data_IF_921616395541
#
_entry.id   IF_921616395541
#
_cell.length_a   1.000
_cell.length_b   1.000
_cell.length_c   1.000
_cell.angle_alpha   90.00
_cell.angle_beta   90.00
_cell.angle_gamma   90.00
#
_symmetry.space_group_name_H-M   'P 1'
#
loop_
_entity.id
_entity.type
_entity.pdbx_description
1 polymer ?
#
# COMPACT_ATOMS: atom_id res chain seq x y z
N UNK A 1 -23.63 -22.47 -10.57
CA UNK A 1 -23.71 -22.62 -9.13
C UNK A 1 -22.55 -22.68 -8.81
N UNK A 2 -22.28 -22.45 -7.06
CA UNK A 2 -21.02 -22.63 -6.64
C UNK A 2 -20.47 -24.31 -6.18
N UNK A 3 -19.18 -24.76 -6.32
CA UNK A 3 -19.03 -25.95 -6.28
C UNK A 3 -19.22 -26.33 -4.86
N UNK A 4 -19.77 -27.80 -4.83
CA UNK A 4 -20.02 -28.29 -3.49
C UNK A 4 -19.19 -27.88 -2.63
N UNK A 5 -18.69 -27.71 -0.81
CA UNK A 5 -17.81 -27.46 -0.57
C UNK A 5 -16.54 -28.39 -0.58
N UNK A 6 -16.71 -29.48 -0.61
CA UNK A 6 -15.69 -30.51 -0.54
C UNK A 6 -14.67 -30.77 -2.07
N UNK A 7 -15.24 -29.98 -3.22
CA UNK A 7 -15.50 -29.65 -4.46
C UNK A 7 -14.51 -28.32 -4.70
N UNK A 8 -14.83 -27.72 -3.56
CA UNK A 8 -13.81 -26.54 -4.00
C UNK A 8 -12.61 -26.64 -3.42
N UNK A 9 -12.29 -27.42 -1.80
CA UNK A 9 -11.27 -27.63 -1.52
C UNK A 9 -10.37 -28.20 -2.33
N UNK A 10 -10.28 -29.36 -2.76
CA UNK A 10 -9.93 -30.11 -3.52
C UNK A 10 -9.08 -29.35 -4.62
N UNK A 11 -9.91 -28.72 -5.38
CA UNK A 11 -9.90 -27.78 -6.89
C UNK A 11 -9.01 -26.83 -6.73
N UNK A 12 -9.05 -26.33 -5.09
CA UNK A 12 -8.30 -24.80 -4.62
C UNK A 12 -6.26 -25.65 -4.57
N UNK A 13 -6.24 -26.75 -3.83
CA UNK A 13 -5.43 -27.46 -3.96
C UNK A 13 -4.97 -27.75 -5.05
N UNK A 14 -5.53 -28.17 -6.16
CA UNK A 14 -5.01 -28.57 -7.19
C UNK A 14 -4.59 -27.63 -8.02
N UNK A 15 -5.37 -26.12 -7.85
CA UNK A 15 -4.97 -25.04 -8.82
C UNK A 15 -3.33 -24.72 -8.27
N UNK A 16 -3.14 -24.88 -6.59
CA UNK A 16 -2.33 -24.06 -6.08
C UNK A 16 -1.14 -25.17 -6.09
N UNK A 17 -1.33 -26.08 -6.37
CA UNK A 17 -0.45 -27.49 -7.04
C UNK A 17 0.02 -27.28 -8.57
N UNK A 18 -0.89 -26.49 -9.63
CA UNK A 18 -0.73 -26.81 -11.23
C UNK A 18 -0.09 -25.27 -11.41
N UNK A 19 -0.38 -24.82 -10.70
CA UNK A 19 0.65 -23.24 -10.79
C UNK A 19 0.25 -22.81 -12.08
N UNK A 20 -0.95 -21.88 -12.80
CA UNK A 20 -1.15 -21.21 -13.72
C UNK A 20 -2.32 -20.20 -13.90
N UNK A 21 -2.59 -19.81 -12.60
CA UNK A 21 -3.86 -18.87 -12.45
C UNK A 21 -3.38 -18.51 -10.70
N UNK A 22 -4.71 -17.96 -10.35
CA UNK A 22 -5.48 -17.55 -8.73
C UNK A 22 -6.06 -18.48 -8.70
N UNK A 23 -6.53 -18.99 -7.11
CA UNK A 23 -7.29 -19.93 -6.74
C UNK A 23 -8.50 -19.17 -7.11
N UNK A 24 -8.31 -17.98 -6.25
CA UNK A 24 -10.26 -17.21 -6.14
C UNK A 24 -10.36 -16.71 -7.02
N UNK A 25 -9.79 -16.44 -7.90
CA UNK A 25 -9.84 -15.39 -9.27
C UNK A 25 -9.44 -16.69 -10.47
N UNK A 26 -9.78 -16.92 -11.42
CA UNK A 26 -9.61 -17.81 -12.30
C UNK A 26 -9.15 -16.99 -13.64
N UNK A 27 -9.81 -15.97 -13.62
CA UNK A 27 -9.28 -14.91 -14.67
C UNK A 27 -8.23 -14.31 -14.54
N UNK A 28 -7.31 -14.23 -13.38
CA UNK A 28 -6.13 -13.98 -13.02
C UNK A 28 -5.49 -14.92 -13.27
N UNK A 29 -4.03 -14.44 -14.06
CA UNK A 29 -3.26 -15.21 -14.64
C UNK A 29 -2.40 -15.22 -13.36
N UNK A 30 -1.39 -16.25 -13.33
CA UNK A 30 -0.44 -16.15 -11.65
C UNK A 30 0.73 -15.16 -12.28
N UNK A 31 0.79 -14.19 -11.66
CA UNK A 31 1.65 -13.43 -11.73
C UNK A 31 3.20 -13.61 -12.19
N UNK A 32 3.36 -13.36 -13.42
CA UNK A 32 4.77 -13.17 -14.16
C UNK A 32 6.00 -12.67 -13.48
N UNK A 33 7.04 -13.46 -13.41
CA UNK A 33 8.06 -12.69 -12.10
C UNK A 33 8.22 -12.69 -10.39
N UNK A 34 6.96 -13.03 -9.82
CA UNK A 34 6.29 -13.31 -8.84
C UNK A 34 7.30 -13.88 -7.94
N UNK A 35 7.89 -15.13 -8.02
CA UNK A 35 8.34 -16.24 -7.21
C UNK A 35 9.81 -16.30 -7.20
N UNK A 36 10.63 -14.92 -8.01
CA UNK A 36 11.96 -15.07 -8.32
C UNK A 36 12.46 -13.61 -7.95
N UNK A 37 13.72 -13.31 -8.38
CA UNK A 37 14.48 -12.28 -8.06
C UNK A 37 14.04 -11.67 -6.81
N UNK A 38 14.43 -10.08 -6.68
CA UNK A 38 14.34 -9.28 -5.76
C UNK A 38 12.87 -9.17 -5.10
N UNK A 39 11.38 -9.66 -5.84
CA UNK A 39 10.26 -9.00 -5.78
C UNK A 39 10.26 -7.32 -5.07
N UNK A 40 10.96 -6.73 -5.77
CA UNK A 40 10.51 -5.34 -6.04
C UNK A 40 9.77 -4.91 -6.84
N UNK A 41 9.19 -3.71 -6.43
CA UNK A 41 8.25 -2.62 -7.54
C UNK A 41 8.97 -2.90 -8.92
N UNK A 42 10.16 -2.59 -9.31
CA UNK A 42 10.54 -2.21 -10.91
C UNK A 42 10.14 -4.32 -11.12
N UNK A 43 10.14 -5.11 -10.95
CA UNK A 43 9.98 -6.61 -11.14
C UNK A 43 8.69 -6.71 -10.97
N UNK A 44 8.01 -6.02 -10.28
CA UNK A 44 6.42 -6.09 -10.33
C UNK A 44 5.88 -5.30 -11.14
N UNK A 45 6.39 -4.27 -11.58
CA UNK A 45 5.68 -3.20 -13.29
C UNK A 45 6.40 -4.57 -14.76
N UNK A 46 7.43 -4.65 -14.39
CA UNK A 46 7.55 -5.75 -15.60
C UNK A 46 6.84 -6.97 -15.55
N UNK A 47 6.42 -7.58 -14.39
CA UNK A 47 5.44 -8.47 -14.93
C UNK A 47 3.93 -8.46 -15.31
N UNK A 48 3.59 -7.41 -14.37
CA UNK A 48 2.51 -6.64 -14.96
C UNK A 48 2.27 -6.62 -16.71
N UNK A 49 3.60 -5.79 -17.11
CA UNK A 49 3.72 -5.39 -18.24
C UNK A 49 3.73 -6.82 -19.38
N UNK A 50 3.95 -7.60 -18.67
CA UNK A 50 4.09 -9.06 -19.41
C UNK A 50 2.62 -9.06 -19.16
N UNK A 51 1.48 -9.50 -18.39
CA UNK A 51 0.88 -9.95 -17.99
C UNK A 51 -0.17 -9.10 -18.91
N UNK A 52 -0.77 -8.06 -18.77
CA UNK A 52 -1.87 -6.88 -18.80
C UNK A 52 -2.25 -6.80 -20.37
N UNK A 53 -1.33 -6.97 -21.22
CA UNK A 53 -2.16 -6.93 -22.83
C UNK A 53 -2.22 -5.31 -22.95
N UNK A 54 -1.32 -4.76 -22.57
CA UNK A 54 -1.49 -3.25 -22.95
C UNK A 54 -1.00 -2.78 -24.13
N UNK A 55 0.24 -3.86 -24.54
CA UNK A 55 1.22 -3.91 -25.73
C UNK A 55 1.94 -2.44 -25.91
N UNK A 56 2.40 -2.21 -25.20
CA UNK A 56 3.58 -1.21 -24.47
C UNK A 56 2.61 0.24 -24.61
N UNK A 57 1.36 0.28 -24.57
CA UNK A 57 0.10 1.72 -24.26
C UNK A 57 -0.32 1.77 -22.56
N UNK A 58 -0.95 2.44 -22.28
CA UNK A 58 -1.52 2.44 -21.51
C UNK A 58 -2.96 1.51 -21.67
N UNK A 59 -3.68 0.72 -20.73
CA UNK A 59 -4.69 0.27 -20.67
C UNK A 59 -5.78 0.51 -19.85
N UNK A 60 -6.77 1.11 -20.55
CA UNK A 60 -7.93 1.76 -19.19
C UNK A 60 -9.19 1.10 -19.66
N UNK A 61 -9.94 -0.24 -19.33
CA UNK A 61 -10.92 -1.12 -19.26
C UNK A 61 -10.54 -1.83 -20.49
N UNK A 62 -11.15 -2.20 -21.77
CA UNK A 62 -10.68 -2.59 -22.76
C UNK A 62 -9.67 -1.65 -23.83
N UNK A 63 -9.64 -0.83 -23.87
CA UNK A 63 -9.08 0.28 -24.54
C UNK A 63 -7.53 0.58 -24.21
N UNK A 64 -6.82 0.78 -25.46
CA UNK A 64 -5.25 1.11 -25.73
C UNK A 64 -5.08 2.74 -26.12
N UNK A 65 -4.62 3.48 -25.14
CA UNK A 65 -4.16 4.96 -25.00
C UNK A 65 -2.95 5.67 -25.29
N UNK A 66 -2.55 6.36 -26.17
CA UNK A 66 -0.97 6.69 -25.91
C UNK A 66 -0.80 8.49 -25.19
N UNK A 67 -0.19 8.14 -23.97
CA UNK A 67 -0.46 9.39 -22.74
C UNK A 67 0.66 9.56 -23.39
N UNK A 68 2.15 9.38 -24.00
CA UNK A 68 3.52 9.78 -23.95
C UNK A 68 3.44 11.26 -24.09
N UNK A 69 2.98 11.85 -25.12
CA UNK A 69 2.74 13.42 -24.96
C UNK A 69 2.05 14.33 -23.34
N UNK A 70 1.32 13.58 -22.75
CA UNK A 70 0.66 14.21 -21.98
C UNK A 70 0.89 13.71 -20.32
N UNK A 71 2.06 12.76 -20.59
CA UNK A 71 2.71 12.44 -19.13
C UNK A 71 3.23 13.64 -18.48
N UNK A 72 3.82 14.90 -18.81
CA UNK A 72 4.42 15.86 -18.30
C UNK A 72 3.19 17.38 -17.37
N UNK A 73 2.28 17.16 -18.67
CA UNK A 73 0.66 17.57 -18.38
C UNK A 73 -0.19 17.05 -17.18
N UNK A 74 0.30 15.81 -16.52
CA UNK A 74 -0.43 14.65 -15.91
C UNK A 74 -1.22 15.44 -15.06
N UNK A 75 -2.17 16.31 -14.25
CA UNK A 75 -2.48 17.33 -13.43
C UNK A 75 -1.85 16.35 -11.78
N UNK A 76 -2.02 14.73 -11.52
CA UNK A 76 -1.78 14.11 -10.51
C UNK A 76 -0.54 13.90 -10.51
N UNK A 77 0.86 14.27 -11.27
CA UNK A 77 2.20 14.52 -11.57
C UNK A 77 2.13 13.37 -12.47
N UNK A 78 4.19 13.67 -13.10
CA UNK A 78 4.47 12.36 -14.42
C UNK A 78 4.94 11.22 -14.24
N UNK A 79 4.78 11.08 -12.55
CA UNK A 79 5.76 9.44 -12.28
C UNK A 79 4.56 8.31 -12.35
N UNK A 80 3.39 8.88 -12.48
CA UNK A 80 2.45 7.55 -12.71
C UNK A 80 2.62 7.32 -14.06
N UNK A 81 2.56 8.20 -14.87
CA UNK A 81 1.91 7.45 -16.25
C UNK A 81 3.95 6.75 -16.33
N UNK A 82 4.67 7.45 -16.16
CA UNK A 82 6.27 7.21 -16.07
C UNK A 82 6.18 5.18 -15.75
N UNK A 83 5.81 5.13 -14.48
CA UNK A 83 6.11 3.99 -13.83
C UNK A 83 5.11 3.09 -14.45
N UNK A 84 3.82 3.12 -15.06
CA UNK A 84 2.92 2.76 -15.55
C UNK A 84 2.47 2.12 -16.94
N UNK A 85 3.84 2.84 -17.81
CA UNK A 85 3.92 2.51 -19.34
C UNK A 85 3.95 1.30 -19.55
N UNK A 86 2.77 0.56 -20.52
CA UNK A 86 2.68 -0.77 -20.43
C UNK A 86 1.87 -1.68 -19.95
N UNK A 87 1.06 -0.98 -18.80
CA UNK A 87 0.09 -1.98 -18.06
C UNK A 87 -1.40 -1.61 -18.24
N UNK A 88 -1.94 -2.64 -17.86
CA UNK A 88 -3.13 -2.07 -17.38
C UNK A 88 -3.45 -1.31 -15.73
N UNK A 89 -4.08 0.11 -15.95
CA UNK A 89 -4.07 1.03 -14.84
C UNK A 89 -5.72 1.24 -14.77
N UNK A 90 -6.78 0.48 -14.79
CA UNK A 90 -7.75 0.36 -15.03
C UNK A 90 -7.80 0.84 -13.51
N UNK A 91 -7.99 0.28 -12.78
CA UNK A 91 -8.43 0.16 -10.89
C UNK A 91 -8.31 1.45 -10.78
N UNK A 92 -6.76 1.39 -10.97
CA UNK A 92 -5.77 3.05 -10.82
C UNK A 92 -6.58 4.20 -11.42
N UNK A 93 -7.28 4.20 -12.55
CA UNK A 93 -7.80 5.18 -13.36
C UNK A 93 -8.89 5.47 -12.59
N UNK A 94 -9.73 4.13 -11.79
CA UNK A 94 -10.98 4.19 -11.46
C UNK A 94 -11.00 5.05 -10.23
N UNK A 95 -9.98 4.02 -8.88
CA UNK A 95 -10.40 4.86 -7.55
C UNK A 95 -9.56 6.34 -7.52
N UNK A 96 -8.86 6.72 -8.19
CA UNK A 96 -8.09 8.09 -7.96
C UNK A 96 -8.75 9.32 -9.15
N UNK A 97 -9.21 8.97 -10.07
CA UNK A 97 -10.15 10.40 -10.89
C UNK A 97 -11.68 9.74 -10.15
N UNK A 98 -11.84 11.01 -9.16
CA UNK A 98 -13.10 10.63 -8.25
C UNK A 98 -13.99 11.60 -9.75
N UNK A 99 -13.80 12.63 -9.99
CA UNK A 99 -14.10 13.55 -11.20
C UNK A 99 -14.63 12.53 -12.87
N UNK A 100 -15.46 13.50 -13.64
CA UNK A 100 -15.72 13.22 -14.85
C UNK A 100 -14.68 13.34 -16.09
N UNK A 101 -13.98 14.53 -15.49
CA UNK A 101 -13.10 15.48 -16.59
C UNK A 101 -12.10 14.15 -17.03
N UNK A 102 -11.42 13.51 -16.50
CA UNK A 102 -10.23 12.36 -16.66
C UNK A 102 -10.94 11.56 -17.90
N UNK A 103 -12.11 11.43 -17.53
CA UNK A 103 -13.09 10.05 -18.18
C UNK A 103 -12.69 11.21 -19.75
N UNK A 104 -13.22 12.03 -20.16
CA UNK A 104 -13.85 13.11 -21.19
C UNK A 104 -12.35 13.25 -22.26
N UNK A 105 -11.17 13.43 -21.18
CA UNK A 105 -9.98 13.88 -21.53
C UNK A 105 -9.15 12.74 -22.20
N UNK A 106 -9.53 11.52 -21.57
CA UNK A 106 -9.00 10.01 -22.14
C UNK A 106 -9.46 9.79 -23.40
N UNK A 107 -10.70 10.30 -23.72
CA UNK A 107 -10.70 9.97 -25.20
C UNK A 107 -9.95 10.49 -26.45
N UNK A 108 -9.44 11.42 -26.25
CA UNK A 108 -8.23 11.79 -26.72
C UNK A 108 -6.89 11.69 -26.93
N UNK A 109 -6.36 10.48 -26.84
CA UNK A 109 -5.72 9.51 -26.29
C UNK A 109 -5.66 8.36 -26.97
N UNK A 110 -7.61 7.58 -27.47
CA UNK A 110 -7.59 6.75 -27.87
C UNK A 110 -6.88 6.20 -29.12
N UNK A 111 -6.39 5.21 -29.05
CA UNK A 111 -5.53 4.29 -29.96
C UNK A 111 -6.12 3.04 -30.59
N UNK A 112 -6.84 1.84 -29.91
CA UNK A 112 -7.49 1.26 -30.43
C UNK A 112 -7.88 0.12 -29.31
N UNK A 113 -8.90 -0.51 -29.83
CA UNK A 113 -9.62 -1.73 -28.59
C UNK A 113 -8.00 -2.49 -27.84
N UNK A 114 -8.02 -3.41 -27.02
CA UNK A 114 -6.88 -4.10 -26.94
C UNK A 114 -7.43 -5.46 -27.34
N UNK A 115 -6.73 -6.33 -27.59
CA UNK A 115 -6.79 -7.86 -28.54
C UNK A 115 -7.06 -8.84 -27.49
N UNK A 116 -6.82 -8.64 -26.38
CA UNK A 116 -6.66 -9.84 -25.38
C UNK A 116 -7.51 -9.39 -24.08
N UNK A 117 -8.50 -10.45 -23.34
CA UNK A 117 -8.96 -9.94 -22.37
C UNK A 117 -8.14 -9.03 -21.17
N UNK A 118 -8.77 -8.72 -20.43
CA UNK A 118 -8.03 -7.88 -19.23
C UNK A 118 -7.63 -9.33 -18.24
N UNK A 119 -6.70 -8.77 -17.24
CA UNK A 119 -5.93 -9.54 -16.76
C UNK A 119 -6.69 -9.09 -15.18
N UNK A 120 -7.36 -9.02 -14.91
CA UNK A 120 -8.46 -8.86 -13.58
C UNK A 120 -10.04 -9.37 -13.53
N UNK A 121 -10.38 -9.80 -12.23
CA UNK A 121 -11.56 -10.41 -11.91
C UNK A 121 -13.02 -9.12 -12.01
N UNK A 122 -11.97 -8.03 -11.72
CA UNK A 122 -13.04 -6.87 -10.70
C UNK A 122 -13.54 -6.00 -12.26
N UNK A 123 -15.20 -5.85 -11.92
CA UNK A 123 -15.62 -5.27 -12.63
C UNK A 123 -15.73 -3.30 -12.51
N UNK A 124 -16.94 -3.05 -13.06
CA UNK A 124 -17.11 -1.34 -12.48
C UNK A 124 -17.79 -0.78 -13.16
N UNK A 125 -19.29 -1.93 -13.06
CA UNK A 125 -20.58 -1.47 -13.80
C UNK A 125 -20.93 -0.04 -13.18
N UNK A 126 -21.59 0.44 -14.36
CA UNK A 126 -22.23 1.59 -14.09
C UNK A 126 -23.29 1.80 -12.46
N UNK A 127 -24.62 0.66 -12.26
CA UNK A 127 -24.94 0.37 -11.21
C UNK A 127 -24.50 0.10 -10.30
N UNK A 128 -23.33 -0.55 -10.53
CA UNK A 128 -22.11 -1.25 -8.94
C UNK A 128 -22.14 -0.20 -7.88
N UNK A 129 -21.55 -0.91 -6.97
CA UNK A 129 -21.52 -0.48 -5.85
C UNK A 129 -20.37 0.61 -5.85
N UNK A 130 -19.32 0.59 -6.14
CA UNK A 130 -18.12 1.64 -6.28
C UNK A 130 -18.57 2.80 -7.03
N UNK A 131 -18.94 2.27 -8.48
CA UNK A 131 -19.39 3.58 -9.57
C UNK A 131 -20.73 4.37 -8.73
N UNK A 132 -21.70 4.00 -8.22
CA UNK A 132 -22.65 4.92 -7.28
C UNK A 132 -21.70 5.36 -6.12
N UNK A 133 -20.98 4.66 -5.36
CA UNK A 133 -20.62 5.69 -4.13
C UNK A 133 -19.44 6.74 -4.93
N UNK A 134 -18.86 6.03 -5.57
CA UNK A 134 -17.96 7.18 -6.46
C UNK A 134 -18.53 8.26 -6.86
N UNK A 135 -20.07 8.29 -7.36
CA UNK A 135 -20.95 9.46 -7.84
C UNK A 135 -21.33 10.43 -6.65
N UNK A 136 -21.70 9.77 -5.92
CA UNK A 136 -22.09 10.54 -4.64
C UNK A 136 -21.20 11.14 -3.40
N UNK A 137 -20.35 10.34 -3.01
CA UNK A 137 -18.99 10.76 -2.86
C UNK A 137 -18.63 12.36 -3.64
N UNK A 138 -18.80 12.06 -4.82
CA UNK A 138 -18.41 13.27 -5.46
C UNK A 138 -19.52 14.54 -5.33
N UNK A 139 -20.40 14.31 -4.57
CA UNK A 139 -21.05 15.63 -4.69
C UNK A 139 -21.23 16.09 -3.04
N UNK A 140 -21.03 14.77 -1.76
CA UNK A 140 -20.19 15.07 -0.55
C UNK A 140 -19.26 16.04 -0.31
N UNK A 141 -18.55 15.70 -1.59
CA UNK A 141 -16.51 16.67 -1.52
C UNK A 141 -17.45 18.07 -1.80
N UNK A 142 -17.95 18.09 -2.40
CA UNK A 142 -18.45 19.52 -2.57
C UNK A 142 -18.57 20.53 -1.26
N UNK A 143 -19.80 19.82 -0.31
CA UNK A 143 -19.90 20.10 1.07
C UNK A 143 -18.81 20.45 1.94
N UNK A 144 -17.42 19.72 2.05
CA UNK A 144 -16.56 19.24 2.76
C UNK A 144 -15.76 21.01 3.14
N UNK A 145 -15.61 21.21 4.29
CA UNK A 145 -14.67 22.52 4.36
C UNK A 145 -13.42 22.52 3.37
N UNK A 146 -13.47 23.57 2.75
CA UNK A 146 -11.84 23.45 2.01
C UNK A 146 -10.51 23.85 2.88
N UNK A 147 -11.06 24.00 3.92
CA UNK A 147 -9.17 24.03 4.80
C UNK A 147 -9.17 22.80 5.72
N UNK A 148 -9.69 21.57 5.23
CA UNK A 148 -10.14 20.68 5.92
C UNK A 148 -8.49 19.82 5.95
N UNK A 149 -7.73 19.73 5.02
CA UNK A 149 -6.67 18.89 4.83
C UNK A 149 -5.61 19.48 5.37
N UNK A 150 -5.54 21.05 5.74
CA UNK A 150 -4.54 21.94 7.10
C UNK A 150 -4.33 20.79 7.89
N UNK A 151 -5.25 20.17 8.56
CA UNK A 151 -5.27 19.34 9.81
C UNK A 151 -3.90 18.02 9.63
N UNK A 152 -3.80 17.91 8.38
CA UNK A 152 -2.95 16.70 8.25
C UNK A 152 -1.59 17.65 7.91
N UNK A 153 -1.74 18.77 7.09
CA UNK A 153 -0.07 19.03 7.11
C UNK A 153 0.17 19.47 8.43
N UNK A 154 -0.37 20.39 9.28
CA UNK A 154 0.45 20.43 10.89
C UNK A 154 0.84 19.47 11.23
N UNK A 155 -0.30 18.34 11.81
CA UNK A 155 0.43 17.09 12.03
C UNK A 155 1.65 16.72 11.48
N UNK A 156 1.70 16.89 10.12
CA UNK A 156 2.79 15.94 9.49
C UNK A 156 4.19 16.62 10.00
N UNK A 157 3.79 17.99 9.53
CA UNK A 157 5.06 19.31 9.80
C UNK A 157 5.46 19.21 11.22
N UNK A 158 4.12 18.61 12.63
CA UNK A 158 4.69 18.91 13.65
C UNK A 158 5.09 17.67 14.07
N UNK A 159 5.54 16.48 13.25
CA UNK A 159 5.62 15.30 13.75
C UNK A 159 7.33 15.44 13.04
N UNK A 160 7.74 15.98 12.10
CA UNK A 160 8.98 16.35 11.44
C UNK A 160 9.94 17.82 12.22
N UNK A 161 9.04 18.71 12.89
CA UNK A 161 9.91 19.25 13.72
C UNK A 161 10.14 18.56 15.10
N UNK A 162 8.99 17.74 15.46
CA UNK A 162 9.66 16.74 16.87
C UNK A 162 10.56 16.00 16.39
N UNK A 163 10.68 15.13 15.52
CA UNK A 163 11.67 14.07 14.75
C UNK A 163 13.28 15.21 14.84
N UNK A 164 13.21 16.36 14.18
CA UNK A 164 14.14 17.24 14.09
C UNK A 164 15.01 17.49 15.53
N UNK A 165 13.83 17.94 16.76
CA UNK A 165 14.37 18.74 17.59
C UNK A 165 14.77 17.69 18.35
N UNK A 166 14.32 16.44 18.36
CA UNK A 166 14.53 15.51 19.28
C UNK A 166 15.78 14.25 18.72
N UNK A 167 15.70 14.25 17.79
CA UNK A 167 17.08 13.28 17.12
C UNK A 167 18.06 14.38 17.42
N UNK A 168 17.97 15.68 17.51
CA UNK A 168 19.42 16.55 17.73
C UNK A 168 19.70 16.46 19.09
N UNK A 169 18.29 16.33 19.54
CA UNK A 169 18.58 16.16 21.62
C UNK A 169 18.73 15.70 22.16
N UNK A 170 18.98 13.87 21.27
CA UNK A 170 19.53 12.76 21.84
C UNK A 170 21.45 12.44 21.12
N UNK A 171 21.92 13.70 20.11
CA UNK A 171 23.13 13.37 20.21
C UNK A 171 24.00 14.42 20.97
N UNK A 172 22.82 15.76 21.21
CA UNK A 172 23.53 16.66 22.25
C UNK A 172 23.78 16.81 23.59
N UNK A 173 22.77 15.41 24.13
CA UNK A 173 22.90 15.64 25.86
C UNK A 173 23.80 14.18 26.26
N UNK A 174 24.18 14.79 27.59
CA UNK A 174 24.99 13.78 28.14
C UNK A 174 24.41 13.07 29.48
N UNK A 175 22.80 13.42 29.82
CA UNK A 175 21.93 13.06 30.61
C UNK A 175 21.53 11.55 30.18
N UNK A 176 21.60 10.43 30.53
CA UNK A 176 21.30 9.16 30.26
C UNK A 176 19.71 9.36 30.31
N UNK A 177 18.70 9.81 30.88
CA UNK A 177 17.39 9.63 30.58
C UNK A 177 16.90 10.54 29.54
N UNK A 178 17.55 11.98 29.39
CA UNK A 178 16.88 13.07 28.06
C UNK A 178 16.95 12.09 26.74
N UNK A 179 18.95 11.67 26.77
CA UNK A 179 18.96 10.85 25.77
C UNK A 179 17.82 9.48 25.28
N UNK A 180 18.15 8.64 26.03
CA UNK A 180 16.76 8.00 26.17
C UNK A 180 15.40 8.43 25.74
N UNK A 181 14.68 8.99 26.66
CA UNK A 181 13.90 9.72 26.17
C UNK A 181 13.19 10.38 24.51
N UNK A 182 14.54 11.31 24.38
CA UNK A 182 14.20 12.09 22.71
C UNK A 182 15.02 11.31 22.14
N UNK A 183 15.31 9.94 22.38
CA UNK A 183 15.80 8.68 21.10
C UNK A 183 14.28 8.34 20.56
N UNK A 184 13.15 7.51 21.71
CA UNK A 184 12.31 7.36 21.60
C UNK A 184 11.19 7.63 20.64
N UNK A 185 11.22 9.27 21.19
CA UNK A 185 10.47 10.54 20.68
C UNK A 185 10.61 10.59 19.13
N UNK A 186 12.34 10.64 18.78
CA UNK A 186 12.72 10.59 17.78
C UNK A 186 12.32 9.66 16.73
N UNK A 187 12.45 8.21 16.86
CA UNK A 187 12.33 6.64 16.27
C UNK A 187 10.65 7.51 16.22
N UNK A 188 9.78 7.45 17.10
CA UNK A 188 8.08 6.91 16.95
C UNK A 188 8.07 8.61 16.29
N UNK A 189 8.46 9.75 15.72
CA UNK A 189 8.48 11.21 15.22
C UNK A 189 8.54 10.02 13.76
N UNK A 190 9.86 9.54 13.37
CA UNK A 190 10.26 9.26 12.28
C UNK A 190 9.10 8.38 11.96
N UNK A 191 8.72 7.09 12.21
CA UNK A 191 7.96 6.31 12.04
C UNK A 191 6.66 7.07 11.36
N UNK A 192 6.18 7.82 12.29
CA UNK A 192 4.46 8.74 12.09
C UNK A 192 4.92 9.56 11.42
N UNK A 193 5.91 10.32 10.74
CA UNK A 193 5.93 11.70 9.55
C UNK A 193 6.20 10.11 8.36
N UNK A 194 6.66 9.00 8.60
CA UNK A 194 6.64 8.35 7.33
C UNK A 194 5.23 7.47 7.07
N UNK A 195 4.45 6.53 7.56
CA UNK A 195 3.28 6.65 7.59
C UNK A 195 2.39 7.86 7.07
N UNK A 196 2.42 9.11 8.57
CA UNK A 196 1.88 10.63 7.60
C UNK A 196 1.93 11.04 6.00
N UNK A 197 3.15 10.48 5.48
CA UNK A 197 3.58 11.14 4.46
C UNK A 197 2.78 10.20 3.19
N UNK A 198 2.61 8.97 3.67
CA UNK A 198 1.77 8.23 2.48
C UNK A 198 0.42 8.97 2.25
N UNK A 199 -0.45 9.72 3.50
CA UNK A 199 -1.45 10.41 2.45
C UNK A 199 -1.21 11.34 1.68
N UNK A 200 -0.06 12.05 1.35
CA UNK A 200 0.57 12.76 0.14
C UNK A 200 0.74 11.85 -0.70
N UNK A 201 1.37 10.80 -0.63
CA UNK A 201 1.64 9.68 -1.47
C UNK A 201 1.20 9.69 -2.92
N UNK A 202 -0.40 9.02 -2.19
CA UNK A 202 -1.53 9.35 -3.27
C UNK A 202 -1.82 10.55 -4.39
N UNK A 203 -1.48 11.48 -3.73
CA UNK A 203 -2.23 13.03 -4.15
C UNK A 203 -0.99 13.45 -5.45
N UNK A 204 -1.27 14.61 -5.76
CA UNK A 204 -0.72 15.47 -6.77
C UNK A 204 0.58 15.79 -5.83
N UNK A 205 2.09 15.53 -6.86
CA UNK A 205 3.01 15.78 -5.66
C UNK A 205 3.68 16.91 -5.42
N UNK A 206 4.05 17.06 -4.18
CA UNK A 206 4.32 17.86 -2.82
C UNK A 206 5.04 17.49 -2.08
N UNK A 207 5.91 18.60 -1.73
CA UNK A 207 7.13 18.41 -0.78
C UNK A 207 6.80 17.29 0.35
N UNK A 208 5.58 16.71 0.68
CA UNK A 208 5.61 15.91 2.31
C UNK A 208 5.89 14.93 1.69
N UNK A 209 5.23 14.10 0.63
CA UNK A 209 5.54 13.32 -0.02
C UNK A 209 7.01 12.76 -0.07
N UNK A 210 7.93 13.64 -0.25
CA UNK A 210 9.22 13.72 0.66
C UNK A 210 10.06 12.54 1.79
N UNK A 211 9.15 13.29 2.60
CA UNK A 211 9.33 13.10 4.24
C UNK A 211 9.13 11.15 4.40
N UNK A 212 8.41 10.78 3.70
CA UNK A 212 8.79 9.45 3.21
C UNK A 212 10.25 9.02 3.34
N UNK A 213 10.78 9.72 2.45
CA UNK A 213 12.28 9.40 2.34
C UNK A 213 13.35 9.40 3.60
N UNK A 214 13.02 9.97 4.44
CA UNK A 214 13.80 9.79 5.67
C UNK A 214 14.04 8.79 6.83
N UNK A 215 12.83 7.42 5.51
CA UNK A 215 13.07 6.08 5.88
C UNK A 215 14.06 5.58 5.55
N UNK A 216 14.90 5.98 4.20
CA UNK A 216 15.62 5.22 3.47
C UNK A 216 15.05 4.59 2.73
N UNK A 217 13.44 4.31 3.01
CA UNK A 217 12.85 3.74 1.51
C UNK A 217 12.45 4.72 0.64
N UNK A 218 12.41 4.70 -0.57
CA UNK A 218 12.16 5.62 -1.39
C UNK A 218 10.12 4.96 -1.71
N UNK A 219 9.76 6.49 -1.47
CA UNK A 219 8.30 6.54 -1.78
C UNK A 219 7.67 6.00 -3.11
N UNK A 220 8.82 6.31 -4.48
CA UNK A 220 8.39 6.23 -5.52
C UNK A 220 8.19 4.75 -5.69
N UNK A 221 9.25 4.11 -4.94
CA UNK A 221 8.83 2.13 -4.50
C UNK A 221 7.79 1.80 -4.00
N UNK A 222 7.85 2.60 -3.27
CA UNK A 222 5.80 2.87 -2.05
C UNK A 222 4.89 3.06 -3.11
N UNK A 223 4.73 3.99 -3.55
CA UNK A 223 3.96 4.50 -4.72
C UNK A 223 3.91 2.99 -5.92
N UNK A 224 4.70 2.14 -6.36
CA UNK A 224 4.35 0.81 -6.77
C UNK A 224 3.90 -0.18 -5.43
N UNK A 225 4.79 -0.64 -4.80
CA UNK A 225 4.34 -1.70 -3.71
C UNK A 225 2.87 -1.17 -2.95
N UNK A 226 2.66 -0.14 -2.70
CA UNK A 226 1.46 0.41 -1.83
C UNK A 226 0.71 0.55 -2.89
N UNK A 227 0.31 1.76 -3.52
CA UNK A 227 -0.35 2.52 -4.13
C UNK A 227 -0.77 1.06 -5.81
N UNK A 228 -0.10 1.19 -6.01
CA UNK A 228 -0.64 0.37 -7.37
C UNK A 228 -0.72 -1.02 -7.20
N UNK A 229 -0.07 -1.47 -6.20
CA UNK A 229 -0.33 -3.21 -6.48
C UNK A 229 -1.27 -3.27 -5.13
N UNK A 230 -0.96 -2.57 -3.74
CA UNK A 230 -1.68 -3.65 -2.84
C UNK A 230 -3.11 -2.75 -2.61
N UNK A 231 -3.12 -1.67 -2.93
CA UNK A 231 -4.81 -0.48 -2.76
C UNK A 231 -5.71 -1.17 -4.45
N UNK A 232 -5.04 -2.08 -5.37
CA UNK A 232 -5.62 -2.09 -6.43
C UNK A 232 -6.32 -3.43 -6.37
N UNK A 233 -5.18 -4.62 -5.49
CA UNK A 233 -5.26 -6.05 -5.67
C UNK A 233 -5.56 -6.69 -4.22
N UNK A 234 -5.85 -6.03 -3.26
CA UNK A 234 -5.18 -6.15 -2.05
C UNK A 234 -5.78 -7.79 -1.62
N UNK A 235 -4.43 -8.74 -1.27
CA UNK A 235 -4.91 -9.82 -0.22
C UNK A 235 -4.75 -10.60 -1.67
N UNK A 236 -5.01 -10.41 -2.92
CA UNK A 236 -4.35 -11.61 -4.00
C UNK A 236 -2.97 -11.72 -4.06
N UNK A 237 -2.86 -12.45 -4.93
CA UNK A 237 -1.48 -13.09 -5.59
C UNK A 237 -0.71 -11.60 -6.35
N UNK A 238 -1.62 -10.56 -6.62
CA UNK A 238 -0.81 -9.34 -7.30
C UNK A 238 -0.38 -8.41 -6.28
N UNK A 239 -0.86 -8.75 -5.05
CA UNK A 239 -0.44 -7.66 -4.26
C UNK A 239 1.43 -8.31 -3.31
N UNK A 240 1.64 -6.93 -4.14
CA UNK A 240 3.08 -7.29 -3.73
C UNK A 240 3.62 -6.98 -2.26
N UNK A 241 3.18 -6.70 -0.88
CA UNK A 241 3.02 -6.26 -0.32
C UNK A 241 2.98 -8.14 0.66
N UNK A 242 1.97 -8.62 -0.21
CA UNK A 242 2.12 -10.23 0.20
C UNK A 242 3.15 -10.99 -0.32
N UNK A 243 3.88 -10.76 -1.68
CA UNK A 243 4.53 -11.39 -2.10
C UNK A 243 5.79 -10.82 -1.37
N UNK A 244 6.51 -9.62 -1.09
CA UNK A 244 7.64 -8.95 -0.49
C UNK A 244 7.68 -9.88 0.31
N UNK A 245 6.88 -9.78 1.58
CA UNK A 245 7.34 -10.75 2.49
C UNK A 245 7.40 -12.62 2.48
N UNK A 246 6.66 -13.15 1.54
CA UNK A 246 7.15 -14.52 1.30
C UNK A 246 8.67 -14.76 0.88
N UNK A 247 8.74 -16.14 1.34
CA UNK A 247 8.78 -16.93 2.10
C UNK A 247 8.91 -16.57 3.78
N UNK A 248 9.31 -15.68 4.09
CA UNK A 248 9.95 -15.56 5.79
C UNK A 248 8.73 -14.92 6.14
N UNK A 249 7.30 -14.78 5.79
CA UNK A 249 6.25 -14.58 6.65
C UNK A 249 5.16 -14.41 5.56
N UNK A 250 4.03 -15.21 5.61
CA UNK A 250 3.29 -15.86 5.03
C UNK A 250 1.65 -15.64 4.99
N UNK A 251 0.85 -14.37 4.69
CA UNK A 251 -0.10 -14.27 4.70
C UNK A 251 -1.32 -14.33 3.77
N UNK A 252 -1.09 -15.46 3.26
CA UNK A 252 -1.97 -16.60 2.38
C UNK A 252 -2.65 -17.73 2.93
N UNK A 253 -3.27 -18.59 2.70
CA UNK A 253 -3.41 -19.92 3.41
C UNK A 253 -2.05 -20.94 2.23
N UNK A 254 -1.70 -21.32 2.99
CA UNK A 254 -0.71 -22.64 2.71
C UNK A 254 -0.52 -23.93 3.14
N UNK A 255 -0.96 -24.88 2.36
CA UNK A 255 -1.30 -26.23 2.58
C UNK A 255 0.43 -27.07 3.61
N UNK A 256 0.84 -26.65 2.77
CA UNK A 256 2.68 -26.79 2.90
C UNK A 256 3.11 -26.07 4.00
N UNK A 257 2.67 -25.55 4.90
CA UNK A 257 3.33 -24.78 6.20
C UNK A 257 4.29 -25.15 6.32
N UNK A 258 6.14 -24.45 6.55
CA UNK A 258 6.84 -24.93 7.08
C UNK A 258 7.23 -24.77 8.39
N UNK A 259 8.11 -25.08 9.05
CA UNK A 259 8.26 -25.39 10.53
C UNK A 259 8.40 -24.00 11.36
N UNK A 260 9.29 -22.88 10.51
CA UNK A 260 9.49 -21.74 10.90
C UNK A 260 8.01 -20.59 11.10
N UNK A 261 7.44 -20.99 10.53
CA UNK A 261 6.38 -20.45 10.56
C UNK A 261 5.51 -20.36 11.71
N UNK A 262 5.56 -20.91 12.84
CA UNK A 262 5.23 -21.42 14.30
C UNK A 262 6.36 -19.77 14.97
N UNK A 263 7.25 -19.59 14.29
CA UNK A 263 8.44 -18.73 14.82
C UNK A 263 8.05 -17.03 14.33
N UNK A 264 6.64 -16.52 13.66
CA UNK A 264 6.08 -16.15 13.11
C UNK A 264 6.52 -14.53 13.56
N UNK A 265 6.04 -14.50 14.76
CA UNK A 265 6.38 -13.39 16.15
C UNK A 265 7.57 -12.88 16.24
N UNK A 266 8.50 -14.08 16.46
CA UNK A 266 10.11 -13.83 16.56
C UNK A 266 10.74 -13.36 15.41
N UNK A 267 10.28 -14.02 13.98
CA UNK A 267 10.37 -13.19 12.63
C UNK A 267 10.44 -11.82 12.62
N UNK A 268 9.34 -11.51 13.11
CA UNK A 268 8.57 -9.99 12.74
C UNK A 268 9.71 -8.80 13.80
N UNK A 269 9.63 -9.72 14.73
CA UNK A 269 10.36 -8.82 15.68
C UNK A 269 12.16 -8.84 15.67
N UNK A 270 12.64 -10.02 14.85
CA UNK A 270 13.88 -9.44 14.28
C UNK A 270 13.79 -8.95 12.96
N UNK A 271 13.15 -9.32 12.23
CA UNK A 271 13.59 -8.70 10.80
C UNK A 271 13.19 -6.85 10.68
N UNK A 272 11.45 -6.75 11.70
CA UNK A 272 11.09 -5.21 11.30
C UNK A 272 12.26 -4.45 11.32
N UNK A 273 13.13 -4.79 12.60
CA UNK A 273 13.90 -2.94 12.82
C UNK A 273 14.61 -2.86 11.61
N UNK A 274 15.35 -3.94 10.65
CA UNK A 274 16.07 -3.79 9.21
C UNK A 274 15.45 -3.71 7.85
N UNK A 275 13.94 -3.83 7.92
CA UNK A 275 13.75 -3.42 6.58
C UNK A 275 13.74 -2.34 5.85
N UNK A 276 13.84 -1.18 6.58
CA UNK A 276 14.25 -0.12 5.70
C UNK A 276 15.48 -0.22 5.06
N UNK A 277 16.81 -0.65 6.20
CA UNK A 277 17.79 -1.12 5.68
C UNK A 277 17.99 -2.29 4.40
N UNK A 278 17.31 -2.97 4.74
CA UNK A 278 17.11 -4.22 3.32
C UNK A 278 16.46 -3.46 2.27
N UNK A 279 15.39 -2.70 2.31
CA UNK A 279 14.82 -2.12 1.27
C UNK A 279 15.93 -1.00 0.50
N UNK A 280 16.58 -0.02 1.19
CA UNK A 280 17.74 0.63 0.76
C UNK A 280 18.78 -0.18 0.28
N UNK A 281 19.24 -1.52 0.84
CA UNK A 281 20.22 -2.35 0.20
C UNK A 281 19.64 -2.58 -1.34
N UNK A 282 18.71 -3.08 -1.13
CA UNK A 282 18.16 -3.94 -2.37
C UNK A 282 18.08 -2.93 -3.36
N UNK A 283 17.74 -1.69 -3.15
CA UNK A 283 18.01 -0.77 -4.21
C UNK A 283 19.23 -0.23 -4.61
N UNK A 284 20.37 -0.12 -3.65
CA UNK A 284 21.42 0.17 -3.78
C UNK A 284 22.17 -1.18 -4.81
N UNK A 285 21.93 -2.51 -4.24
CA UNK A 285 22.68 -3.40 -5.26
C UNK A 285 21.99 -3.41 -6.34
N UNK A 286 20.97 -2.84 -7.02
CA UNK A 286 20.16 -2.66 -8.52
C UNK A 286 20.88 -1.75 -9.16
N UNK A 287 21.64 -1.25 -8.74
CA UNK A 287 22.34 -0.03 -9.32
C UNK A 287 22.78 -1.21 -9.81
N UNK A 288 24.18 -2.47 -9.60
CA UNK A 288 24.95 -3.35 -9.96
C UNK A 288 24.29 -4.12 -10.62
N UNK A 289 23.39 -4.81 -10.46
CA UNK A 289 22.73 -5.96 -10.93
C UNK A 289 21.75 -5.79 -12.15
N UNK A 290 21.56 -4.47 -12.28
CA UNK A 290 20.97 -4.15 -13.74
C UNK A 290 20.63 -3.41 -14.54
N UNK A 291 21.39 -3.25 -15.56
CA UNK A 291 21.14 -2.34 -16.24
C UNK A 291 20.40 -1.29 -16.45
N UNK A 292 21.22 0.26 -16.68
CA UNK A 292 21.29 1.44 -16.35
C UNK A 292 20.42 1.22 -15.15
N UNK A 293 20.34 0.94 -14.15
CA UNK A 293 19.11 1.17 -13.20
C UNK A 293 19.05 2.44 -12.22
N UNK A 294 20.41 2.78 -12.19
CA UNK A 294 20.45 4.10 -11.78
C UNK A 294 19.97 5.13 -12.26
N UNK A 295 20.45 5.85 -13.86
CA UNK A 295 19.45 6.29 -14.66
C UNK A 295 17.59 6.17 -14.62
N UNK A 296 17.92 5.55 -15.19
CA UNK A 296 16.12 5.08 -14.94
C UNK A 296 15.24 4.77 -13.56
N UNK A 297 15.91 4.74 -12.58
CA UNK A 297 14.83 4.75 -10.63
C UNK A 297 15.83 5.97 -9.94
N UNK A 298 16.81 5.63 -10.07
CA UNK A 298 17.05 7.07 -8.99
C UNK A 298 17.03 8.70 -9.25
N UNK A 299 16.69 9.41 -8.66
CA UNK A 299 16.08 10.94 -8.57
C UNK A 299 17.16 11.31 -7.00
N UNK A 300 17.20 12.64 -7.03
CA UNK A 300 17.41 13.32 -6.50
C UNK A 300 16.80 13.34 -4.15
N UNK A 301 15.68 13.02 -4.57
CA UNK A 301 14.95 12.76 -3.57
C UNK A 301 15.53 11.45 -2.97
N UNK A 302 16.24 10.50 -3.63
CA UNK A 302 16.93 9.11 -2.81
C UNK A 302 17.40 9.48 -2.09
N UNK A 303 18.04 10.61 -1.67
CA UNK A 303 19.43 11.50 -0.64
C UNK A 303 18.51 11.80 0.61
N UNK A 304 16.92 11.93 0.12
CA UNK A 304 16.24 12.89 1.77
C UNK A 304 17.10 12.18 3.01
N UNK A 305 16.93 10.78 3.24
CA UNK A 305 17.28 10.29 4.21
C UNK A 305 18.55 10.51 5.09
N UNK A 306 19.35 11.24 4.36
CA UNK A 306 20.68 11.49 4.77
C UNK A 306 20.79 13.15 5.39
N UNK A 307 19.58 13.52 5.04
CA UNK A 307 19.35 15.28 5.38
C UNK A 307 19.44 15.24 7.24
N UNK A 308 19.02 13.90 7.13
CA UNK A 308 18.82 13.59 9.00
C UNK A 308 19.98 13.17 10.23
N UNK A 309 20.67 12.71 9.59
CA UNK A 309 22.22 12.93 9.87
C UNK A 309 23.21 14.33 9.82
N UNK A 310 22.74 14.47 8.39
CA UNK A 310 22.99 15.67 8.57
C UNK A 310 23.27 16.87 9.58
N UNK A 311 21.88 16.72 9.52
CA UNK A 311 20.96 17.93 10.58
C UNK A 311 21.32 17.95 11.81
N UNK A 312 21.58 16.29 12.26
CA UNK A 312 22.08 15.91 13.72
C UNK A 312 23.44 16.75 13.97
N UNK A 313 24.34 16.47 13.11
CA UNK A 313 25.85 16.70 13.09
C UNK A 313 25.84 18.19 12.92
N UNK A 314 25.49 18.53 12.05
CA UNK A 314 25.40 20.34 11.82
C UNK A 314 25.04 21.08 13.25
N UNK A 315 23.95 21.31 13.62
CA UNK A 315 23.03 21.31 15.15
C UNK A 315 24.09 21.03 16.57
N UNK A 316 24.20 20.12 16.73
CA UNK A 316 24.64 19.90 18.01
C UNK A 316 26.44 19.39 17.58
N UNK A 317 27.27 19.71 17.09
CA UNK A 317 28.84 19.61 16.86
C UNK A 317 28.75 18.09 17.23
N UNK A 318 28.26 17.34 17.50
CA UNK A 318 28.41 15.89 17.73
C UNK A 318 29.56 15.48 16.55
N UNK A 319 30.75 14.08 17.35
CA UNK A 319 31.51 13.39 16.38
C UNK A 319 30.12 12.62 15.19
N UNK A 320 30.60 12.09 13.78
CA UNK A 320 30.45 11.67 12.76
C UNK A 320 29.95 10.04 13.38
N UNK A 321 31.22 9.40 14.26
CA UNK A 321 30.35 8.37 14.76
C UNK A 321 29.24 8.67 15.99
N UNK A 322 29.28 9.32 16.42
CA UNK A 322 28.07 9.35 17.08
C UNK A 322 27.02 9.49 16.90
N UNK A 323 27.10 10.46 15.99
CA UNK A 323 25.67 10.77 14.72
C UNK A 323 25.28 9.70 14.12
N UNK A 324 25.89 8.59 13.46
CA UNK A 324 26.03 8.22 12.44
C UNK A 324 25.59 6.48 13.48
N UNK A 325 25.78 6.58 14.34
CA UNK A 325 25.02 5.13 15.80
C UNK A 325 23.86 6.02 16.08
N UNK A 326 23.87 7.26 16.53
CA UNK A 326 22.11 7.38 16.50
C UNK A 326 21.50 7.35 15.65
N UNK A 327 21.58 7.80 14.33
CA UNK A 327 20.82 8.23 13.09
C UNK A 327 20.73 6.12 12.98
N UNK A 328 21.47 5.23 13.07
CA UNK A 328 21.32 3.76 12.89
C UNK A 328 19.79 3.20 13.57
N UNK A 329 20.18 3.80 15.00
CA UNK A 329 19.43 3.24 16.02
C UNK A 329 17.82 3.97 15.66
N UNK A 330 17.53 5.21 15.55
CA UNK A 330 16.50 5.75 14.87
C UNK A 330 15.88 4.99 14.02
N UNK A 331 16.72 5.26 13.28
CA UNK A 331 16.68 4.07 11.65
C UNK A 331 15.64 2.72 12.40
N UNK A 332 16.54 2.31 12.68
CA UNK A 332 15.96 0.72 13.14
C UNK A 332 14.72 0.43 14.14
N UNK A 333 14.58 1.42 14.52
CA UNK A 333 13.39 1.63 15.66
C UNK A 333 12.07 2.06 15.10
N UNK A 334 12.56 3.28 14.33
CA UNK A 334 11.24 3.56 13.22
C UNK A 334 11.01 2.24 12.53
N UNK A 335 11.55 1.98 12.11
CA UNK A 335 11.40 0.36 10.75
C UNK A 335 10.62 -0.49 11.73
N UNK A 336 10.71 -1.16 12.87
CA UNK A 336 10.54 -1.73 13.81
C UNK A 336 8.84 -1.09 14.33
N UNK A 337 8.78 0.07 14.59
CA UNK A 337 7.54 0.93 14.27
C UNK A 337 6.28 0.73 13.42
N UNK A 338 6.99 1.27 12.21
CA UNK A 338 6.17 1.35 11.42
C UNK A 338 5.55 -0.31 10.40
N UNK A 339 6.77 -1.18 10.72
CA UNK A 339 6.06 -2.55 10.26
C UNK A 339 5.57 -3.39 11.31
N UNK A 340 5.46 -2.92 12.70
CA UNK A 340 5.07 -3.24 13.37
C UNK A 340 3.16 -2.46 13.19
N UNK A 341 2.91 -1.67 12.98
CA UNK A 341 1.84 -0.84 12.53
C UNK A 341 1.35 -0.90 11.43
N UNK A 342 2.36 -1.41 10.27
CA UNK A 342 1.48 -1.79 8.91
C UNK A 342 1.05 -3.00 8.70
N UNK A 343 1.98 -4.10 9.36
CA UNK A 343 1.63 -5.35 9.00
C UNK A 343 0.07 -5.38 10.19
N UNK A 344 -0.08 -4.32 10.76
CA UNK A 344 -1.71 -4.65 11.97
C UNK A 344 -2.45 -3.72 10.83
N UNK A 345 -2.23 -2.78 10.18
CA UNK A 345 -3.10 -2.09 9.82
C UNK A 345 -4.07 -2.71 8.80
N UNK A 346 -4.91 -3.75 9.53
CA UNK A 346 -6.52 -4.10 9.23
C UNK A 346 -6.44 -4.41 8.41
N UNK A 347 -5.48 -5.08 7.33
CA UNK A 347 -5.51 -6.02 6.19
C UNK A 347 -4.96 -7.73 5.99
N UNK A 348 -4.51 -7.63 7.47
CA UNK A 348 -4.22 -9.35 7.57
C UNK A 348 -4.82 -9.52 9.02
N UNK A 349 -5.86 -10.77 8.78
CA UNK A 349 -6.79 -11.54 9.53
C UNK A 349 -7.29 -12.51 8.68
N UNK A 350 -7.79 -13.72 9.54
CA UNK A 350 -8.14 -15.03 8.98
C UNK A 350 -9.66 -14.61 8.77
N UNK A 351 -10.71 -13.50 8.99
CA UNK A 351 -11.80 -13.48 8.31
C UNK A 351 -11.88 -12.14 7.16
N UNK A 352 -10.68 -11.58 7.12
CA UNK A 352 -10.56 -10.85 5.91
C UNK A 352 -9.77 -12.06 4.45
N UNK A 353 -10.95 -11.46 3.22
CA UNK A 353 -10.16 -12.29 1.93
C UNK A 353 -8.79 -12.29 2.00
N UNK A 354 -8.45 -13.92 1.62
CA UNK A 354 -7.45 -13.73 1.25
C UNK A 354 -7.48 -14.85 -0.48
N UNK A 355 -6.03 -14.93 -1.10
CA UNK A 355 -6.34 -15.82 -2.40
C UNK A 355 -6.19 -17.08 -1.98
N UNK A 356 -7.12 -18.07 -2.16
CA UNK A 356 -7.41 -19.06 -1.92
C UNK A 356 -8.53 -19.24 -1.43
N UNK A 357 -9.09 -18.08 -0.42
CA UNK A 357 -10.13 -18.37 0.03
C UNK A 357 -11.54 -18.14 -1.02
N UNK A 358 -12.75 -18.94 -1.07
CA UNK A 358 -14.32 -19.31 -2.04
C UNK A 358 -14.67 -17.57 -1.83
N UNK A 359 -14.43 -17.37 -2.86
CA UNK A 359 -15.76 -16.11 -3.53
C UNK A 359 -17.25 -16.43 -3.68
N UNK A 360 -17.68 -15.61 -3.61
CA UNK A 360 -19.43 -15.67 -3.62
C UNK A 360 -19.56 -15.11 -5.15
N UNK A 361 -19.01 -14.19 -5.56
CA UNK A 361 -18.97 -13.79 -7.10
C UNK A 361 -17.90 -14.36 -8.01
N UNK A 362 -17.15 -14.35 -8.66
CA UNK A 362 -16.01 -14.95 -9.52
C UNK A 362 -15.67 -13.76 -10.20
N UNK A 363 -16.80 -12.68 -10.37
CA UNK A 363 -16.54 -11.20 -11.48
C UNK A 363 -16.96 -10.08 -10.20
N UNK A 364 -16.34 -9.90 -9.32
CA UNK A 364 -16.99 -9.28 -7.75
C UNK A 364 -17.15 -7.44 -8.35
N UNK A 365 -17.74 -6.84 -7.75
CA UNK A 365 -17.72 -5.03 -7.87
C UNK A 365 -16.24 -4.77 -7.18
N UNK A 366 -15.02 -3.86 -7.72
CA UNK A 366 -13.87 -3.89 -7.51
C UNK A 366 -14.30 -3.14 -5.77
N UNK A 367 -15.22 -2.21 -5.27
CA UNK A 367 -15.34 -1.63 -4.08
C UNK A 367 -15.83 -2.87 -2.94
N UNK A 368 -16.40 -4.03 -3.59
CA UNK A 368 -16.59 -4.91 -2.61
C UNK A 368 -16.07 -5.77 -2.52
N UNK A 369 -14.61 -5.97 -3.41
CA UNK A 369 -13.56 -7.01 -3.26
C UNK A 369 -12.76 -5.76 -1.92
N UNK A 370 -12.55 -4.66 -2.00
CA UNK A 370 -12.04 -3.66 -0.97
C UNK A 370 -12.23 -4.49 -0.03
N UNK A 371 -13.86 -4.33 0.72
CA UNK A 371 -14.24 -3.94 1.64
C UNK A 371 -14.44 -5.43 1.94
N UNK A 372 -14.10 -6.60 1.32
CA UNK A 372 -13.62 -8.25 1.82
C UNK A 372 -12.47 -7.90 2.58
N UNK A 373 -11.38 -7.32 1.67
CA UNK A 373 -9.88 -7.48 2.23
C UNK A 373 -9.60 -6.72 2.75
N UNK A 374 -10.27 -5.49 3.46
CA UNK A 374 -9.75 -4.84 4.87
C UNK A 374 -10.76 -4.61 5.77
N UNK A 375 -10.57 -4.34 6.62
CA UNK A 375 -11.46 -4.11 7.67
C UNK A 375 -10.84 -2.17 8.57
N UNK A 376 -11.77 -1.58 9.39
CA UNK A 376 -11.67 -0.60 9.85
C UNK A 376 -11.63 -0.47 11.72
N UNK A 377 -10.71 0.02 12.12
CA UNK A 377 -10.25 -0.31 13.55
C UNK A 377 -10.85 1.26 14.53
N UNK A 378 -11.67 0.50 15.37
CA UNK A 378 -12.49 1.58 15.89
C UNK A 378 -11.53 2.61 16.92
N UNK A 379 -10.71 2.05 17.63
CA UNK A 379 -9.73 3.17 18.38
C UNK A 379 -8.73 4.04 17.47
N UNK A 380 -8.26 3.53 16.68
CA UNK A 380 -7.68 4.41 15.27
C UNK A 380 -8.79 5.74 14.44
N UNK A 381 -10.34 5.43 14.58
CA UNK A 381 -10.80 6.23 14.05
C UNK A 381 -11.56 7.15 14.51
N UNK A 382 -11.41 7.06 16.10
CA UNK A 382 -11.94 7.96 17.10
C UNK A 382 -11.06 9.23 17.37
N UNK A 383 -9.60 9.52 16.34
CA UNK A 383 -9.03 10.94 16.56
C UNK A 383 -8.17 10.98 15.53
N UNK A 384 -8.01 12.08 15.16
CA UNK A 384 -7.65 12.53 13.39
C UNK A 384 -6.00 12.36 13.37
N UNK A 385 -5.12 12.40 14.85
CA UNK A 385 -3.79 12.06 14.78
C UNK A 385 -3.61 10.87 14.91
N UNK A 386 -4.42 10.45 15.36
CA UNK A 386 -4.68 8.67 15.25
C UNK A 386 -4.87 7.75 13.95
N UNK A 387 -5.54 8.47 13.24
CA UNK A 387 -6.23 8.11 11.97
C UNK A 387 -4.50 8.74 10.93
N UNK A 388 -3.94 9.93 11.17
CA UNK A 388 -3.04 9.93 10.30
C UNK A 388 -1.59 9.10 10.50
N UNK A 389 -1.35 8.82 11.43
CA UNK A 389 -0.26 7.94 11.82
C UNK A 389 -0.54 6.48 12.18
N UNK A 390 -1.47 6.65 11.77
CA UNK A 390 -2.03 4.28 11.65
C UNK A 390 -2.61 4.24 10.83
N UNK A 391 -2.60 4.87 9.68
CA UNK A 391 -3.67 4.27 8.45
C UNK A 391 -4.95 3.79 8.85
N UNK A 392 -5.77 5.23 9.55
CA UNK A 392 -6.93 5.05 9.68
C UNK A 392 -8.00 5.32 8.77
N UNK A 393 -9.35 5.24 8.51
CA UNK A 393 -10.17 5.37 7.76
C UNK A 393 -10.04 4.45 6.51
N UNK A 394 -9.38 3.02 6.78
CA UNK A 394 -8.56 2.47 6.16
C UNK A 394 -9.64 1.78 4.45
N UNK A 395 -11.20 1.54 4.99
CA UNK A 395 -11.61 1.17 4.26
C UNK A 395 -12.09 2.29 2.67
N UNK A 396 -12.15 3.40 3.54
CA UNK A 396 -12.48 4.93 2.66
C UNK A 396 -11.09 5.25 2.29
N UNK A 397 -10.14 4.72 2.66
CA UNK A 397 -8.51 5.30 2.15
C UNK A 397 -8.42 4.38 0.99
N UNK A 398 -8.55 2.85 1.21
CA UNK A 398 -8.31 1.69 0.23
C UNK A 398 -9.54 2.51 -1.59
N UNK A 399 -10.75 2.50 -1.20
CA UNK A 399 -11.84 3.29 -1.85
C UNK A 399 -11.27 4.38 -2.99
N UNK A 400 -10.94 5.79 -2.00
CA UNK A 400 -10.69 7.24 -2.58
C UNK A 400 -9.04 7.38 -1.89
N UNK A 401 -7.87 6.74 -2.25
CA UNK A 401 -6.89 6.65 -1.76
C UNK A 401 -6.41 8.37 -2.32
N UNK A 402 -6.94 9.30 -2.81
CA UNK A 402 -6.05 10.34 -3.61
C UNK A 402 -7.11 11.62 -2.45
N UNK A 403 -7.90 11.05 -1.52
CA UNK A 403 -8.40 12.13 -0.51
C UNK A 403 -7.69 11.88 0.42
N UNK A 404 -7.10 12.98 0.99
CA UNK A 404 -6.73 13.40 2.40
C UNK A 404 -7.62 12.98 3.51
N UNK A 405 -6.94 12.29 4.55
CA UNK A 405 -7.47 11.27 5.84
C UNK A 405 -8.82 12.31 6.33
N UNK A 406 -8.05 13.54 6.53
CA UNK A 406 -9.04 14.66 6.67
C UNK A 406 -10.74 14.63 6.39
N UNK A 407 -10.28 14.34 5.05
CA UNK A 407 -11.62 14.80 3.93
C UNK A 407 -12.52 13.22 4.55
N UNK A 408 -11.86 11.88 4.42
CA UNK A 408 -12.52 10.96 4.70
C UNK A 408 -13.85 10.43 5.97
N UNK A 409 -13.44 11.41 6.86
CA UNK A 409 -14.50 11.46 8.00
C UNK A 409 -15.61 11.67 7.63
N UNK A 410 -15.87 12.94 6.67
CA UNK A 410 -17.20 13.44 5.81
C UNK A 410 -17.97 12.44 5.04
N UNK A 411 -17.40 11.47 4.53
CA UNK A 411 -17.93 10.18 3.95
C UNK A 411 -19.03 8.94 4.14
N UNK A 412 -18.26 9.07 5.44
CA UNK A 412 -19.00 8.02 6.20
C UNK A 412 -20.95 7.40 5.98
N UNK A 413 -21.56 9.31 6.19
CA UNK A 413 -22.88 9.12 5.63
C UNK A 413 -23.38 8.05 4.40
N UNK A 414 -22.57 8.90 4.00
CA UNK A 414 -22.74 8.29 1.85
C UNK A 414 -22.32 7.26 1.76
N UNK A 415 -21.09 6.61 2.63
CA UNK A 415 -20.68 5.17 2.63
C UNK A 415 -21.46 4.31 2.87
N UNK A 416 -21.49 4.45 4.50
CA UNK A 416 -22.55 3.38 5.06
C UNK A 416 -23.92 3.22 4.42
N UNK A 417 -25.01 4.02 3.71
CA UNK A 417 -25.63 4.01 3.18
C UNK A 417 -25.61 3.13 1.83
N UNK A 418 -24.32 3.37 1.15
CA UNK A 418 -24.29 2.41 0.08
C UNK A 418 -24.14 1.49 0.54
N UNK A 419 -22.80 1.19 1.61
CA UNK A 419 -23.29 -0.58 2.17
C UNK A 419 -24.39 -1.13 2.45
N UNK A 420 -25.04 -0.78 3.06
CA UNK A 420 -26.24 -1.17 2.92
C UNK A 420 -27.69 -1.53 2.29
N UNK A 421 -27.32 -0.45 0.95
CA UNK A 421 -28.06 -0.47 -0.15
C UNK A 421 -27.62 -1.89 -1.22
N UNK A 422 -26.37 -2.30 -1.41
CA UNK A 422 -25.35 -3.06 -1.80
C UNK A 422 -25.26 -4.25 -1.22
N UNK A 423 -25.80 -4.30 0.38
CA UNK A 423 -25.32 -5.50 1.31
C UNK A 423 -23.85 -5.46 1.10
N UNK A 424 -22.46 -4.71 0.86
CA UNK A 424 -21.57 -4.55 1.73
C UNK A 424 -21.04 -4.99 3.10
N UNK A 425 -19.59 -5.51 2.85
CA UNK A 425 -19.59 -6.49 4.10
C UNK A 425 -18.50 -5.13 4.72
N UNK A 426 -19.05 -4.30 5.18
CA UNK A 426 -18.29 -3.32 5.96
C UNK A 426 -17.94 -3.38 7.43
N UNK A 427 -16.41 -3.92 7.78
CA UNK A 427 -16.34 -4.62 8.76
C UNK A 427 -15.39 -3.52 10.08
N UNK A 428 -15.70 -3.23 11.17
CA UNK A 428 -15.56 -2.56 12.12
C UNK A 428 -14.77 -3.86 13.06
N UNK A 429 -12.90 -4.09 13.92
CA UNK A 429 -12.13 -4.31 14.77
C UNK A 429 -11.58 -3.61 15.63
N UNK A 430 -10.86 -4.65 16.61
CA UNK A 430 -10.34 -3.66 17.64
C UNK A 430 -8.54 -3.87 17.21
N UNK A 431 -7.94 -3.11 17.63
CA UNK A 431 -6.33 -3.53 17.37
C UNK A 431 -5.84 -4.89 17.71
N UNK A 432 -6.07 -4.99 19.14
CA UNK A 432 -6.01 -6.72 19.67
C UNK A 432 -5.99 -7.92 18.71
N UNK A 433 -7.96 -7.49 18.10
CA UNK A 433 -7.95 -8.67 17.53
C UNK A 433 -7.41 -8.79 16.57
N UNK A 434 -6.89 -7.59 15.79
CA UNK A 434 -5.99 -7.82 14.78
C UNK A 434 -4.97 -8.25 14.83
N UNK A 435 -3.82 -7.42 16.09
CA UNK A 435 -3.04 -8.50 16.23
C UNK A 435 -2.86 -9.68 16.41
N UNK A 436 -3.57 -10.12 17.01
CA UNK A 436 -3.84 -11.67 16.96
C UNK A 436 -4.26 -12.29 15.46
N UNK A 437 -5.30 -11.77 15.27
CA UNK A 437 -5.92 -12.29 13.84
C UNK A 437 -4.44 -12.37 12.81
N UNK A 438 -3.36 -11.55 12.72
CA UNK A 438 -2.59 -11.38 11.52
C UNK A 438 -1.75 -12.64 12.26
N UNK A 439 -1.27 -13.28 13.73
CA UNK A 439 -0.01 -14.04 14.03
C UNK A 439 -1.14 -15.08 13.87
N UNK A 440 -2.41 -15.74 13.75
CA UNK A 440 -3.37 -16.40 12.84
C UNK A 440 -3.08 -16.51 11.96
N UNK A 441 -2.91 -15.74 10.92
CA UNK A 441 -2.79 -15.53 9.60
C UNK A 441 -1.64 -16.83 9.17
N UNK A 442 -0.64 -16.09 9.79
CA UNK A 442 0.39 -17.18 9.39
C UNK A 442 0.25 -18.11 9.78
N UNK A 443 -0.38 -18.67 10.26
CA UNK A 443 -0.62 -20.66 10.78
C UNK A 443 -1.72 -20.92 10.02
N UNK A 444 -2.28 -20.08 8.94
CA UNK A 444 -3.80 -20.26 8.16
C UNK A 444 -3.28 -21.62 7.13
N UNK A 445 -3.77 -22.59 7.27
CA UNK A 445 -3.27 -23.59 6.09
C UNK A 445 -4.21 -24.05 4.90
N UNK A 446 -5.70 -23.48 5.62
CA UNK A 446 -6.92 -24.42 4.46
C UNK A 446 -7.29 -22.64 4.36
N UNK A 447 -7.96 -22.40 3.09
CA UNK A 447 -8.75 -21.16 2.53
C UNK A 447 -10.03 -21.15 3.20
N UNK A 448 -10.77 -20.21 3.75
CA UNK A 448 -12.30 -19.96 4.25
C UNK A 448 -12.97 -20.21 3.19
N UNK A 449 -14.30 -20.99 3.38
CA UNK A 449 -15.43 -21.37 2.53
C UNK A 449 -16.56 -20.60 3.07
N UNK A 450 -17.48 -19.95 2.24
CA UNK A 450 -18.62 -19.07 2.31
C UNK A 450 -19.66 -19.89 3.73
N UNK A 451 -19.61 -20.86 3.73
CA UNK A 451 -20.81 -21.56 4.43
C UNK A 451 -20.40 -22.03 5.93
N UNK A 452 -19.21 -21.59 5.97
CA UNK A 452 -18.36 -22.28 7.57
C UNK A 452 -17.93 -20.66 8.51
#
# INVERSE_FOLDING_TARGET
MAPKETDYLELAHQRAIEKKTHVSFPQLKYPSLRDGGFRDPVQWLQGKALDDGAEGLWRVHDRLYDLEHFIQRHPGGSEWLELTKGTDVTEAFECHHIDTIAESMLEKFYVRDAKSPRNSPFTFKEDGFFRTLKREVREELKKVPKDTEKFSDMITDGLLITLLVTSATTCWSNNYWAVMASYFVASLSLAYVVIASHNYIHRKDNWRMYLFNFSLWSYRDFRVSHALSHHLYPNTLMDLEISAFDPMISWLPRRDRPFYANFSVLIEVITFPFIYFLNFLKRSTSVFLRKDFFKKHYRWHDAVGFLLPLWMYLVTGASFYDVFITWLWIISTASFIFFMIGSNAAHHHPKIFKDGDQVSDPNPDWGIHELEAVMDRREINTNYFRVLTNFGHHALHHLFPTLDHAVLEYLYPVFLNNCEKFRANFRVTTILDLIIGQIKMTLKTEPTLLNK
#
